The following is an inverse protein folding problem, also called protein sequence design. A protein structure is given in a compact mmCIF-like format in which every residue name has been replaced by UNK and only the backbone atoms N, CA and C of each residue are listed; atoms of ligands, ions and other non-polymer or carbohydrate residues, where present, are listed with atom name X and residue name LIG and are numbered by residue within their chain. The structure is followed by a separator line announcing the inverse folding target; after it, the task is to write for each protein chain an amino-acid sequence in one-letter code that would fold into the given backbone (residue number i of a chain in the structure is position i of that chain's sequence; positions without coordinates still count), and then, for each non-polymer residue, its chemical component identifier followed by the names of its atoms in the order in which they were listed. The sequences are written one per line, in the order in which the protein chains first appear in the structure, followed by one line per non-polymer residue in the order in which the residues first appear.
data_IF_734421687926
#
_entry.id   IF_734421687926
#
_cell.length_a   1.000
_cell.length_b   1.000
_cell.length_c   1.000
_cell.angle_alpha   90.00
_cell.angle_beta   90.00
_cell.angle_gamma   90.00
#
_symmetry.space_group_name_H-M   'P 1'
#
loop_
_entity.id
_entity.type
_entity.pdbx_description
1 polymer ?
#
# COMPACT_ATOMS: atom_id res chain seq x y z
N UNK A 1 -29.16 -20.47 -8.61
CA UNK A 1 -27.98 -19.26 -8.92
C UNK A 1 -27.39 -21.09 -9.29
N UNK A 2 -26.48 -20.71 -10.38
CA UNK A 2 -25.56 -21.87 -10.70
C UNK A 2 -24.23 -21.53 -9.49
N UNK A 3 -24.24 -22.78 -8.73
CA UNK A 3 -22.72 -22.14 -7.40
C UNK A 3 -22.08 -23.10 -8.26
N UNK A 4 -20.91 -22.80 -9.50
CA UNK A 4 -20.18 -23.30 -9.48
C UNK A 4 -19.51 -24.53 -8.20
N UNK A 5 -18.99 -25.16 -9.10
CA UNK A 5 -17.77 -26.42 -7.82
C UNK A 5 -16.70 -25.71 -7.73
N UNK A 6 -16.73 -26.07 -6.23
CA UNK A 6 -15.27 -25.19 -5.76
C UNK A 6 -14.88 -26.19 -3.89
N UNK A 7 -13.73 -26.57 -4.18
CA UNK A 7 -12.86 -27.42 -3.55
C UNK A 7 -12.75 -27.05 -1.93
N UNK A 8 -13.37 -27.33 -1.42
CA UNK A 8 -13.89 -26.93 -0.09
C UNK A 8 -13.17 -27.71 1.25
N UNK A 9 -12.14 -27.65 2.29
CA UNK A 9 -11.48 -28.54 3.26
C UNK A 9 -11.87 -27.89 4.03
N UNK A 10 -12.62 -28.60 5.81
CA UNK A 10 -13.35 -28.25 6.62
C UNK A 10 -11.97 -28.82 7.56
N UNK A 11 -11.68 -27.78 9.01
CA UNK A 11 -10.98 -28.06 9.76
C UNK A 11 -11.65 -27.54 11.38
N UNK A 12 -10.89 -28.53 12.42
CA UNK A 12 -10.99 -27.35 13.73
C UNK A 12 -10.24 -26.67 13.76
N UNK A 13 -10.17 -25.54 14.70
CA UNK A 13 -9.61 -24.30 14.82
C UNK A 13 -10.12 -24.48 15.97
N UNK A 14 -9.44 -25.02 17.56
CA UNK A 14 -10.09 -25.35 19.04
C UNK A 14 -11.60 -25.51 18.52
N UNK A 15 -12.17 -25.08 19.42
CA UNK A 15 -13.49 -25.62 19.45
C UNK A 15 -14.57 -25.48 18.53
N UNK A 16 -14.65 -25.00 17.68
CA UNK A 16 -14.87 -24.11 16.47
C UNK A 16 -14.63 -25.42 14.91
N UNK A 17 -15.31 -25.54 14.37
CA UNK A 17 -15.39 -26.25 13.25
C UNK A 17 -15.71 -24.83 11.94
N UNK A 18 -14.36 -24.81 11.36
CA UNK A 18 -14.04 -23.98 10.15
C UNK A 18 -13.51 -24.33 9.36
N UNK A 19 -13.92 -23.24 7.72
CA UNK A 19 -13.76 -23.97 6.63
C UNK A 19 -12.86 -23.61 5.63
N UNK A 20 -11.93 -23.61 4.72
CA UNK A 20 -11.41 -23.34 4.00
C UNK A 20 -11.76 -23.23 2.23
N UNK A 21 -12.20 -22.54 1.21
CA UNK A 21 -12.33 -23.06 0.18
C UNK A 21 -11.36 -22.36 -0.69
N UNK A 22 -11.24 -23.31 -1.71
CA UNK A 22 -10.15 -22.64 -3.01
C UNK A 22 -10.61 -21.32 -3.96
N UNK A 23 -9.88 -20.88 -3.98
CA UNK A 23 -9.89 -19.22 -4.56
C UNK A 23 -10.03 -19.81 -5.77
N UNK A 24 -11.19 -19.15 -6.43
CA UNK A 24 -11.57 -19.16 -7.88
C UNK A 24 -10.82 -18.36 -8.93
N UNK A 25 -10.43 -18.51 -10.59
CA UNK A 25 -9.66 -17.87 -10.65
C UNK A 25 -10.52 -16.76 -11.60
N UNK A 26 -12.01 -16.63 -11.38
CA UNK A 26 -12.82 -15.87 -11.97
C UNK A 26 -12.97 -14.68 -10.46
N UNK A 27 -13.03 -15.57 -9.80
CA UNK A 27 -13.24 -14.31 -8.55
C UNK A 27 -11.90 -13.22 -8.22
N UNK A 28 -10.62 -13.51 -9.42
CA UNK A 28 -9.74 -12.63 -9.33
C UNK A 28 -9.73 -11.57 -10.12
N UNK A 29 -9.62 -10.40 -10.09
CA UNK A 29 -9.65 -9.22 -10.99
C UNK A 29 -8.39 -8.82 -11.78
N UNK A 30 -8.56 -9.30 -12.79
CA UNK A 30 -7.47 -8.75 -14.03
C UNK A 30 -7.00 -7.02 -13.46
N UNK A 31 -5.52 -7.20 -13.15
CA UNK A 31 -4.92 -6.23 -12.65
C UNK A 31 -4.17 -6.01 -14.08
N UNK A 32 -4.47 -4.64 -15.17
CA UNK A 32 -3.81 -4.62 -15.84
C UNK A 32 -3.13 -3.38 -15.34
N UNK A 33 -1.47 -3.75 -15.68
CA UNK A 33 -0.05 -2.26 -15.65
C UNK A 33 -0.43 -1.35 -16.70
N UNK A 34 -0.34 -0.65 -16.65
CA UNK A 34 0.25 0.68 -17.32
C UNK A 34 1.62 0.72 -17.89
N UNK A 35 1.97 0.07 -19.12
CA UNK A 35 2.98 0.17 -19.87
C UNK A 35 3.81 1.16 -19.83
N UNK A 36 4.87 1.07 -19.82
CA UNK A 36 6.63 2.01 -20.37
C UNK A 36 6.46 2.06 -21.76
N UNK A 37 6.20 3.48 -21.96
CA UNK A 37 6.80 3.90 -23.24
C UNK A 37 8.33 3.27 -23.24
N UNK A 38 8.08 2.82 -24.85
CA UNK A 38 9.69 1.81 -25.54
C UNK A 38 10.53 2.72 -25.35
N UNK A 39 9.91 4.12 -25.59
CA UNK A 39 11.40 5.58 -25.75
C UNK A 39 12.27 5.55 -24.03
N UNK A 40 11.22 5.55 -23.22
CA UNK A 40 11.67 5.74 -21.85
C UNK A 40 12.63 5.03 -21.43
N UNK A 41 13.94 5.64 -20.94
CA UNK A 41 14.91 5.02 -20.57
C UNK A 41 15.39 5.76 -19.31
N UNK A 42 15.13 4.19 -17.83
CA UNK A 42 14.89 5.39 -16.57
C UNK A 42 16.30 5.75 -16.24
N UNK A 43 17.79 5.52 -17.07
CA UNK A 43 18.83 6.11 -16.60
C UNK A 43 19.23 7.49 -17.35
N UNK A 44 18.36 8.28 -18.21
CA UNK A 44 18.34 9.19 -18.80
C UNK A 44 17.58 10.11 -18.04
N UNK A 45 18.26 11.31 -17.54
CA UNK A 45 17.89 12.47 -16.70
C UNK A 45 16.58 12.48 -17.60
N UNK A 46 16.03 12.93 -18.68
CA UNK A 46 14.64 13.75 -19.43
C UNK A 46 13.81 12.50 -18.94
N UNK A 47 13.97 11.45 -18.64
CA UNK A 47 12.41 10.78 -18.24
C UNK A 47 12.27 10.41 -16.69
N UNK A 48 13.09 11.35 -15.79
CA UNK A 48 13.55 11.55 -14.61
C UNK A 48 11.72 12.12 -14.42
N UNK A 49 11.04 12.74 -14.19
CA UNK A 49 9.82 13.26 -14.13
C UNK A 49 8.74 12.27 -15.07
N UNK A 50 8.89 11.78 -16.00
CA UNK A 50 7.86 10.46 -16.21
C UNK A 50 7.82 9.41 -15.54
N UNK A 51 8.95 8.97 -14.73
CA UNK A 51 8.75 7.75 -13.69
C UNK A 51 8.77 8.10 -12.76
N UNK A 52 8.90 9.54 -12.69
CA UNK A 52 8.34 10.07 -10.87
C UNK A 52 6.45 10.33 -10.98
N UNK A 53 6.05 10.48 -11.76
CA UNK A 53 4.68 10.82 -12.16
C UNK A 53 4.00 8.98 -12.78
N UNK A 54 5.38 8.25 -12.69
CA UNK A 54 4.53 6.66 -12.88
C UNK A 54 4.27 6.19 -11.74
N UNK A 55 5.42 6.73 -10.36
CA UNK A 55 5.32 6.05 -9.02
C UNK A 55 4.48 6.19 -8.70
N UNK A 56 3.75 7.63 -8.79
CA UNK A 56 3.08 8.58 -8.42
C UNK A 56 1.43 7.82 -8.39
N UNK A 57 1.46 7.51 -9.97
CA UNK A 57 0.48 7.54 -10.23
C UNK A 57 0.34 5.11 -9.90
N UNK A 58 1.16 4.98 -9.79
CA UNK A 58 1.19 3.71 -9.13
C UNK A 58 0.56 3.33 -7.43
N UNK A 59 1.08 3.97 -6.37
CA UNK A 59 0.65 4.48 -5.38
C UNK A 59 -1.03 5.06 -5.41
N UNK A 60 -1.10 5.86 -5.82
CA UNK A 60 -2.70 6.18 -5.83
C UNK A 60 -3.78 5.26 -6.61
N UNK A 61 -3.36 4.41 -7.42
CA UNK A 61 -4.09 3.28 -7.97
C UNK A 61 -3.96 2.12 -6.32
N UNK A 62 -3.01 2.11 -5.63
CA UNK A 62 -2.86 1.16 -4.91
C UNK A 62 -4.04 1.86 -3.46
N UNK A 63 -4.07 3.07 -3.37
CA UNK A 63 -4.53 3.50 -2.53
C UNK A 63 -6.31 3.94 -2.84
N UNK A 64 -6.61 3.53 -4.22
CA UNK A 64 -8.19 3.51 -4.33
C UNK A 64 -9.24 2.46 -3.87
N UNK A 65 -9.66 3.07 -3.18
CA UNK A 65 -10.99 2.80 -2.26
C UNK A 65 -10.90 2.87 -0.84
N UNK A 66 -9.65 3.33 -0.37
CA UNK A 66 -9.46 3.33 1.31
C UNK A 66 -9.21 5.49 1.05
N UNK A 67 -10.22 5.69 1.37
CA UNK A 67 -10.01 7.41 1.35
C UNK A 67 -9.57 7.59 2.06
N UNK A 68 -9.22 7.34 3.53
CA UNK A 68 -8.45 7.85 4.56
C UNK A 68 -6.80 7.65 4.65
N UNK A 69 -6.82 6.38 3.68
CA UNK A 69 -5.11 6.75 3.27
C UNK A 69 -4.81 7.73 2.19
N UNK A 70 -5.73 7.61 1.41
CA UNK A 70 -5.75 8.52 -0.02
C UNK A 70 -5.56 9.72 0.71
N UNK A 71 -6.21 10.42 1.82
CA UNK A 71 -6.42 11.45 2.31
C UNK A 71 -4.82 12.13 3.37
N UNK A 72 -4.22 10.93 3.98
CA UNK A 72 -3.15 11.12 5.05
C UNK A 72 -2.12 11.29 3.70
N UNK A 73 -2.19 10.62 2.70
CA UNK A 73 -1.37 10.82 2.01
C UNK A 73 -0.66 12.11 0.87
N UNK A 74 -1.73 12.42 0.24
CA UNK A 74 -2.17 13.88 -0.16
C UNK A 74 -1.47 14.80 1.03
N UNK A 75 -2.55 15.12 2.18
CA UNK A 75 -2.15 15.99 3.15
C UNK A 75 -0.65 15.92 3.78
N UNK A 76 0.10 14.70 3.31
CA UNK A 76 1.55 14.75 3.64
C UNK A 76 2.78 15.33 1.94
N UNK A 77 2.17 15.82 1.39
CA UNK A 77 2.39 15.88 -0.02
C UNK A 77 3.19 14.90 -0.45
N UNK A 78 2.83 13.78 -0.75
CA UNK A 78 3.35 12.07 -0.71
C UNK A 78 4.20 11.83 -0.32
N UNK A 79 5.13 12.61 1.04
CA UNK A 79 6.24 12.60 1.65
C UNK A 79 6.60 11.92 2.96
N UNK A 80 7.04 11.25 3.30
CA UNK A 80 7.51 10.60 4.94
C UNK A 80 7.69 11.63 5.67
N UNK A 81 7.28 12.29 6.56
CA UNK A 81 7.32 13.32 7.59
C UNK A 81 9.07 12.93 8.28
N UNK A 82 9.03 12.09 8.33
CA UNK A 82 10.36 11.08 9.05
C UNK A 82 11.96 12.21 8.02
N UNK A 83 11.45 11.31 6.99
CA UNK A 83 12.83 10.76 6.28
C UNK A 83 12.81 11.93 4.88
N UNK A 84 11.90 12.72 4.68
CA UNK A 84 11.15 13.56 3.60
C UNK A 84 11.59 12.60 1.78
N UNK A 85 11.15 12.04 2.08
CA UNK A 85 11.53 10.66 1.05
C UNK A 85 9.89 10.22 0.60
N UNK A 86 9.66 10.64 -0.71
CA UNK A 86 8.30 10.48 -1.40
C UNK A 86 7.92 8.65 -0.74
N UNK A 87 6.36 8.47 -0.46
CA UNK A 87 6.23 7.31 0.05
C UNK A 87 5.37 6.32 -1.32
N UNK A 88 5.75 5.53 -1.86
CA UNK A 88 5.57 4.79 -3.14
C UNK A 88 5.39 3.40 -2.83
N UNK A 89 4.86 2.62 -4.09
CA UNK A 89 4.12 1.35 -3.97
C UNK A 89 5.59 0.71 -3.53
N UNK A 90 6.52 0.99 -4.03
CA UNK A 90 7.47 -0.16 -4.50
C UNK A 90 8.12 -0.07 -2.72
N UNK A 91 8.51 0.39 -1.93
CA UNK A 91 8.64 0.65 -0.53
C UNK A 91 8.03 0.45 0.54
N UNK A 92 8.04 -0.71 1.40
CA UNK A 92 6.63 -0.79 2.47
C UNK A 92 6.43 0.31 3.17
N UNK A 93 5.44 0.51 3.72
CA UNK A 93 4.82 1.40 4.26
C UNK A 93 3.76 1.23 5.34
N UNK A 94 3.39 2.10 6.38
CA UNK A 94 2.70 1.59 6.73
C UNK A 94 1.71 2.95 7.40
N UNK A 95 0.65 2.99 8.24
CA UNK A 95 -0.21 4.16 9.31
C UNK A 95 1.00 4.56 10.74
N UNK A 96 0.80 5.27 10.78
CA UNK A 96 1.76 5.73 12.47
C UNK A 96 0.78 6.82 13.59
N UNK A 97 0.57 6.78 14.47
CA UNK A 97 0.27 7.71 15.31
C UNK A 97 1.33 8.54 15.84
N UNK A 98 1.27 10.11 15.68
CA UNK A 98 2.23 11.16 15.77
C UNK A 98 1.15 11.66 16.86
N UNK A 99 2.16 12.43 17.77
CA UNK A 99 1.61 13.56 18.42
C UNK A 99 2.09 14.58 18.05
N UNK A 100 1.21 15.62 17.25
CA UNK A 100 2.04 17.19 16.88
C UNK A 100 1.00 17.88 17.52
N UNK A 101 1.32 18.95 18.20
CA UNK A 101 1.15 19.98 19.17
C UNK A 101 0.04 19.09 19.65
N UNK A 102 0.06 18.14 20.66
CA UNK A 102 -0.40 17.74 21.28
C UNK A 102 -1.87 17.13 21.08
N UNK A 103 -1.98 16.90 19.77
CA UNK A 103 -2.65 16.25 19.29
C UNK A 103 -2.44 14.88 18.24
N UNK A 104 -3.14 13.95 18.21
CA UNK A 104 -2.89 12.79 17.59
C UNK A 104 -3.27 12.53 15.68
N UNK A 105 -2.42 13.00 15.57
CA UNK A 105 -2.29 12.86 14.03
C UNK A 105 -1.59 11.06 13.35
N UNK A 106 -2.41 10.73 12.67
CA UNK A 106 -2.11 9.74 11.74
C UNK A 106 -1.51 10.10 10.82
N UNK A 107 -0.25 9.54 10.49
CA UNK A 107 0.27 9.81 8.99
C UNK A 107 0.72 8.68 8.34
N UNK A 108 1.36 8.48 7.22
CA UNK A 108 1.88 6.92 6.74
C UNK A 108 3.33 7.78 6.19
N UNK A 109 3.78 6.12 6.80
CA UNK A 109 5.59 6.29 6.97
C UNK A 109 5.90 4.75 6.34
N UNK A 110 6.94 5.03 5.80
CA UNK A 110 7.86 3.82 5.87
C UNK A 110 8.88 3.12 7.01
N UNK A 111 8.12 1.53 6.27
CA UNK A 111 8.33 0.79 7.64
C UNK A 111 9.52 0.85 8.53
N UNK A 112 10.80 1.71 7.80
CA UNK A 112 12.59 1.62 8.62
C UNK A 112 11.60 3.13 9.43
N UNK A 113 11.28 4.00 9.11
CA UNK A 113 11.06 4.89 9.52
C UNK A 113 10.50 4.98 10.98
N UNK A 114 8.92 4.46 10.67
CA UNK A 114 7.87 3.46 11.66
C UNK A 114 8.86 3.46 12.69
N UNK A 115 9.79 1.97 12.42
CA UNK A 115 10.82 1.63 13.99
C UNK A 115 11.29 2.35 14.60
N UNK A 116 11.85 3.19 13.74
CA UNK A 116 13.12 4.47 14.64
C UNK A 116 11.85 5.23 15.03
N UNK A 117 10.60 5.23 14.83
CA UNK A 117 9.86 6.69 16.21
C UNK A 117 9.16 5.25 16.97
N UNK A 118 8.51 4.47 16.72
CA UNK A 118 8.67 3.12 17.82
C UNK A 118 9.76 3.06 19.13
N UNK A 119 10.76 3.14 18.51
CA UNK A 119 11.94 2.95 18.92
C UNK A 119 12.17 4.14 19.67
N UNK A 120 12.23 5.41 19.11
CA UNK A 120 12.18 6.95 20.25
C UNK A 120 11.23 7.06 21.20
N UNK A 121 10.04 6.10 21.30
CA UNK A 121 8.54 6.82 22.33
C UNK A 121 8.80 5.25 22.84
N UNK A 122 10.05 4.89 23.29
CA UNK A 122 10.06 3.94 24.49
C UNK A 122 11.11 4.30 25.55
N UNK A 123 12.09 5.15 24.98
CA UNK A 123 12.73 5.67 25.99
C UNK A 123 11.80 7.14 26.43
#
# INVERSE_FOLDING_TARGET
KNRNWCFVANFKKGKTDDRIALKRLYDTKITRYVKVKGEANPFDPEWTEYFEKRKTYKMLQSLNGRKSLLYMWERQDHLCPVCGKPIDKEHPWGTSQQIVNGKKVNNLLHDSCRRKVIQTNKM
#
